data_IF_666034080174
#
_entry.id   IF_666034080174
#
_cell.length_a   1.000
_cell.length_b   1.000
_cell.length_c   1.000
_cell.angle_alpha   90.00
_cell.angle_beta   90.00
_cell.angle_gamma   90.00
#
_symmetry.space_group_name_H-M   'P 1'
#
loop_
_entity.id
_entity.type
_entity.pdbx_description
1 polymer ?
#
# COMPACT_ATOMS: atom_id res chain seq x y z
N UNK A 1 -10.92 12.64 -33.64
CA UNK A 1 -11.45 11.80 -32.94
C UNK A 1 -11.94 12.20 -31.35
N UNK A 2 -12.86 13.44 -31.66
CA UNK A 2 -12.78 14.05 -30.42
C UNK A 2 -14.84 13.46 -29.97
N UNK A 3 -15.41 14.54 -30.93
CA UNK A 3 -17.12 13.95 -30.74
C UNK A 3 -17.63 13.08 -30.39
N UNK A 4 -17.53 11.68 -31.63
CA UNK A 4 -18.16 10.66 -31.30
C UNK A 4 -17.31 10.03 -30.27
N UNK A 5 -16.02 9.66 -29.65
CA UNK A 5 -15.63 9.67 -28.73
C UNK A 5 -16.45 9.95 -27.31
N UNK A 6 -16.45 11.34 -27.25
CA UNK A 6 -17.11 11.87 -25.92
C UNK A 6 -18.79 11.50 -26.50
N UNK A 7 -19.49 11.88 -27.19
CA UNK A 7 -20.76 11.13 -27.18
C UNK A 7 -20.71 9.18 -26.66
N UNK A 8 -19.95 8.35 -26.85
CA UNK A 8 -20.32 7.09 -26.13
C UNK A 8 -19.95 7.23 -25.13
N UNK A 9 -19.05 7.97 -25.00
CA UNK A 9 -18.69 8.05 -23.55
C UNK A 9 -19.70 8.45 -22.39
N UNK A 10 -20.65 9.46 -22.68
CA UNK A 10 -21.78 9.99 -22.29
C UNK A 10 -22.97 9.01 -22.46
N UNK A 11 -23.34 8.41 -23.39
CA UNK A 11 -23.69 7.00 -23.81
C UNK A 11 -23.96 5.95 -22.36
N UNK A 12 -22.50 5.72 -22.52
CA UNK A 12 -21.86 5.09 -21.43
C UNK A 12 -22.68 5.15 -20.04
N UNK A 13 -22.09 6.89 -19.52
CA UNK A 13 -22.74 6.97 -18.24
C UNK A 13 -24.38 6.38 -18.01
N UNK A 14 -24.73 7.20 -19.02
CA UNK A 14 -26.68 7.22 -18.97
C UNK A 14 -26.77 5.88 -18.56
N UNK A 15 -25.96 5.14 -18.96
CA UNK A 15 -26.73 3.36 -19.46
C UNK A 15 -26.00 3.05 -17.90
N UNK A 16 -25.21 3.18 -17.52
CA UNK A 16 -24.43 2.76 -15.99
C UNK A 16 -25.61 3.57 -14.87
N UNK A 17 -25.79 5.07 -15.24
CA UNK A 17 -26.46 5.58 -14.55
C UNK A 17 -28.60 4.56 -14.55
N UNK A 18 -28.70 4.09 -15.35
CA UNK A 18 -29.97 3.88 -15.37
C UNK A 18 -30.52 2.50 -14.86
N UNK A 19 -29.30 2.01 -14.30
CA UNK A 19 -29.54 0.58 -13.51
C UNK A 19 -29.71 -0.33 -13.94
N UNK A 20 -30.24 -0.51 -15.26
CA UNK A 20 -30.43 -1.66 -15.95
C UNK A 20 -29.43 -2.52 -16.52
N UNK A 21 -29.84 -3.62 -16.09
CA UNK A 21 -28.64 -4.86 -16.09
C UNK A 21 -28.78 -5.03 -17.85
N UNK A 22 -30.28 -5.17 -18.29
CA UNK A 22 -30.01 -5.28 -19.55
C UNK A 22 -29.56 -4.63 -20.48
N UNK A 23 -29.08 -3.30 -20.38
CA UNK A 23 -28.74 -2.31 -21.15
C UNK A 23 -27.39 -2.19 -20.84
N UNK A 24 -26.79 -2.94 -20.20
CA UNK A 24 -25.28 -2.10 -19.89
C UNK A 24 -24.69 -3.48 -21.21
N UNK A 25 -23.59 -3.39 -21.73
CA UNK A 25 -22.77 -3.83 -22.98
C UNK A 25 -21.39 -4.78 -21.87
N UNK A 26 -21.05 -4.21 -21.37
CA UNK A 26 -19.77 -4.90 -20.42
C UNK A 26 -20.78 -6.22 -19.77
N UNK A 27 -20.20 -7.68 -20.00
CA UNK A 27 -20.34 -8.37 -19.51
C UNK A 27 -19.84 -7.99 -18.08
N UNK A 28 -18.53 -8.16 -17.90
CA UNK A 28 -18.04 -7.33 -16.41
C UNK A 28 -19.24 -6.33 -15.75
N UNK A 29 -19.72 -5.66 -15.88
CA UNK A 29 -20.57 -4.62 -15.15
C UNK A 29 -21.76 -4.89 -15.16
N UNK A 30 -22.15 -6.03 -15.83
CA UNK A 30 -23.16 -6.62 -15.46
C UNK A 30 -23.39 -7.55 -14.45
N UNK A 31 -21.99 -8.40 -14.37
CA UNK A 31 -22.40 -9.42 -13.04
C UNK A 31 -21.81 -8.41 -11.45
N UNK A 32 -21.12 -7.29 -12.04
CA UNK A 32 -20.75 -6.72 -10.47
C UNK A 32 -22.44 -5.75 -10.33
N UNK A 33 -23.41 -5.62 -11.24
CA UNK A 33 -24.70 -4.95 -10.94
C UNK A 33 -25.44 -5.77 -10.49
N UNK A 34 -25.62 -6.84 -11.10
CA UNK A 34 -26.28 -8.43 -10.38
C UNK A 34 -25.90 -8.66 -8.86
N UNK A 35 -24.50 -8.43 -8.53
CA UNK A 35 -23.55 -8.37 -6.94
C UNK A 35 -24.38 -7.20 -6.24
N UNK A 36 -24.90 -6.38 -6.71
CA UNK A 36 -24.98 -4.75 -5.96
C UNK A 36 -23.66 -4.17 -5.65
N UNK A 37 -22.39 -4.03 -6.41
CA UNK A 37 -21.44 -3.76 -6.26
C UNK A 37 -20.96 -2.90 -7.22
N UNK A 38 -21.48 -2.35 -8.47
CA UNK A 38 -21.46 -2.18 -9.42
C UNK A 38 -21.20 -0.09 -8.96
N UNK A 39 -20.05 0.13 -8.91
CA UNK A 39 -19.45 1.86 -9.03
C UNK A 39 -19.17 2.41 -10.06
N UNK A 40 -19.81 3.69 -10.14
CA UNK A 40 -19.88 4.72 -10.85
C UNK A 40 -18.51 5.56 -11.51
N UNK A 41 -17.57 4.67 -11.70
CA UNK A 41 -16.24 5.74 -11.87
C UNK A 41 -15.75 5.51 -13.29
N UNK A 42 -14.53 6.55 -13.19
CA UNK A 42 -13.98 6.56 -14.79
C UNK A 42 -13.44 4.92 -15.48
N UNK A 43 -13.17 3.99 -15.24
CA UNK A 43 -12.89 3.19 -15.32
C UNK A 43 -14.27 2.36 -15.87
N UNK A 44 -15.41 2.20 -15.19
CA UNK A 44 -16.66 1.92 -15.38
C UNK A 44 -16.90 2.42 -16.68
N UNK A 45 -16.86 3.47 -16.83
CA UNK A 45 -17.64 4.40 -17.63
C UNK A 45 -16.23 4.13 -19.26
N UNK A 46 -15.30 3.84 -19.46
CA UNK A 46 -14.48 3.45 -20.28
C UNK A 46 -14.58 2.23 -20.89
N UNK A 47 -15.16 0.85 -19.86
CA UNK A 47 -15.49 0.04 -20.18
C UNK A 47 -16.97 -0.52 -20.97
N UNK A 48 -17.75 0.57 -20.38
CA UNK A 48 -18.91 0.44 -21.15
C UNK A 48 -18.89 1.34 -22.22
N UNK A 49 -18.02 2.19 -22.31
CA UNK A 49 -18.17 2.64 -23.87
C UNK A 49 -17.56 1.64 -24.96
N UNK A 50 -17.02 0.45 -24.61
CA UNK A 50 -15.93 -0.44 -25.19
C UNK A 50 -14.28 0.67 -25.35
N UNK A 51 -14.02 1.26 -24.62
CA UNK A 51 -12.52 2.32 -25.09
C UNK A 51 -11.66 1.84 -24.33
N UNK A 52 -10.61 2.35 -24.17
CA UNK A 52 -9.28 1.97 -24.03
C UNK A 52 -8.99 2.55 -22.79
N UNK A 53 -8.44 2.21 -21.82
CA UNK A 53 -8.09 2.70 -20.36
C UNK A 53 -7.16 3.90 -20.74
N UNK A 54 -7.80 5.26 -20.30
CA UNK A 54 -7.33 6.94 -20.78
C UNK A 54 -8.11 7.58 -21.57
N UNK A 55 -8.87 6.83 -22.63
CA UNK A 55 -9.69 7.48 -23.15
C UNK A 55 -10.62 8.61 -22.81
N UNK A 56 -10.44 8.58 -21.09
CA UNK A 56 -11.58 9.93 -20.52
C UNK A 56 -10.30 11.24 -20.20
N UNK A 57 -8.70 10.64 -20.42
CA UNK A 57 -7.80 12.12 -20.38
C UNK A 57 -7.90 13.00 -20.94
N UNK A 58 -8.32 13.11 -22.58
CA UNK A 58 -8.96 14.24 -23.19
C UNK A 58 -10.09 14.42 -23.06
N UNK A 59 -10.85 14.16 -22.08
CA UNK A 59 -12.34 14.63 -22.01
C UNK A 59 -12.50 14.89 -20.28
N UNK A 60 -12.27 16.20 -19.71
CA UNK A 60 -11.91 16.51 -18.69
C UNK A 60 -13.68 17.20 -18.18
N UNK A 61 -14.40 17.71 -18.70
CA UNK A 61 -15.94 17.61 -19.00
C UNK A 61 -16.61 16.63 -18.65
N UNK A 62 -16.31 15.48 -19.51
CA UNK A 62 -17.15 13.82 -19.22
C UNK A 62 -16.49 13.49 -17.71
N UNK A 63 -15.28 13.83 -17.46
CA UNK A 63 -14.72 13.60 -16.11
C UNK A 63 -15.12 14.14 -15.02
N UNK A 64 -15.55 15.09 -15.50
CA UNK A 64 -16.38 15.96 -14.21
C UNK A 64 -17.83 15.66 -14.26
N UNK A 65 -18.58 15.06 -14.95
CA UNK A 65 -19.72 14.67 -15.09
C UNK A 65 -19.93 13.32 -14.23
N UNK A 66 -19.15 12.50 -14.28
CA UNK A 66 -18.89 10.95 -14.25
C UNK A 66 -18.83 11.61 -12.25
N UNK A 67 -18.14 12.38 -11.73
CA UNK A 67 -17.85 12.88 -10.57
C UNK A 67 -19.08 13.21 -9.85
N UNK A 68 -19.78 14.13 -10.39
CA UNK A 68 -21.02 14.78 -10.23
C UNK A 68 -21.97 13.93 -9.90
N UNK A 69 -22.08 12.94 -11.08
CA UNK A 69 -23.41 11.95 -10.85
C UNK A 69 -22.85 10.61 -9.97
N UNK A 70 -21.87 10.64 -9.95
CA UNK A 70 -21.09 9.31 -8.61
C UNK A 70 -21.48 9.83 -7.17
N UNK A 71 -21.36 11.45 -6.78
CA UNK A 71 -22.10 11.94 -6.13
C UNK A 71 -23.50 11.83 -5.56
N UNK A 72 -24.29 12.06 -6.66
CA UNK A 72 -25.44 12.25 -6.58
C UNK A 72 -26.18 10.47 -6.44
N UNK A 73 -25.14 9.49 -7.39
CA UNK A 73 -26.03 8.44 -7.03
C UNK A 73 -25.24 7.89 -5.05
N UNK A 74 -24.11 8.19 -4.79
CA UNK A 74 -24.09 8.43 -3.68
C UNK A 74 -25.27 9.16 -2.17
N UNK A 75 -25.05 10.34 -2.42
CA UNK A 75 -26.55 11.06 -1.74
C UNK A 75 -28.02 10.04 -1.62
N UNK A 76 -28.10 9.52 -3.06
CA UNK A 76 -29.48 8.99 -3.24
C UNK A 76 -29.66 7.69 -2.28
N UNK A 77 -28.28 6.91 -1.95
CA UNK A 77 -27.97 5.83 -0.93
C UNK A 77 -27.58 6.05 0.26
N UNK A 78 -27.72 7.12 0.77
CA UNK A 78 -27.40 7.23 1.80
C UNK A 78 -28.74 7.84 2.93
N UNK A 79 -29.69 6.84 3.13
CA UNK A 79 -30.92 7.69 3.46
C UNK A 79 -30.33 8.88 4.80
N UNK A 80 -29.77 9.64 4.88
CA UNK A 80 -29.49 10.66 6.21
C UNK A 80 -28.46 11.44 6.03
N UNK A 81 -28.32 11.71 4.73
CA UNK A 81 -27.66 13.11 4.31
C UNK A 81 -28.21 13.62 2.87
N UNK A 82 -28.96 14.71 2.88
CA UNK A 82 -29.60 15.51 1.93
C UNK A 82 -29.06 16.51 0.78
N UNK A 83 -27.35 16.07 1.41
CA UNK A 83 -26.87 17.35 0.43
C UNK A 83 -25.66 16.14 0.01
N UNK A 84 -24.78 16.58 -1.51
CA UNK A 84 -23.53 15.68 -1.61
C UNK A 84 -22.24 16.67 -0.49
N UNK A 85 -22.73 17.67 0.29
CA UNK A 85 -21.33 18.63 0.51
C UNK A 85 -21.46 17.77 2.30
N UNK A 86 -22.18 17.36 2.43
CA UNK A 86 -22.61 16.28 3.76
C UNK A 86 -21.63 15.04 3.79
N UNK A 87 -22.26 14.32 2.56
CA UNK A 87 -21.44 13.14 2.30
C UNK A 87 -19.61 12.95 2.59
N UNK A 88 -19.13 14.30 1.37
CA UNK A 88 -18.22 14.58 1.66
C UNK A 88 -17.38 14.97 2.85
N UNK A 89 -18.15 15.54 3.70
CA UNK A 89 -18.06 16.11 5.05
C UNK A 89 -17.52 14.78 6.21
N UNK A 90 -18.52 13.82 5.63
CA UNK A 90 -18.44 12.71 7.23
C UNK A 90 -17.56 11.89 6.23
N UNK A 91 -17.36 11.46 5.09
CA UNK A 91 -15.59 10.96 4.51
C UNK A 91 -14.64 11.74 5.19
N UNK A 92 -14.56 13.31 5.42
CA UNK A 92 -13.02 13.84 5.48
C UNK A 92 -12.77 13.61 6.61
N UNK A 93 -14.24 13.58 7.37
CA UNK A 93 -13.91 13.14 9.03
C UNK A 93 -13.24 11.90 9.22
N UNK A 94 -13.72 10.80 8.33
CA UNK A 94 -13.26 9.52 8.44
C UNK A 94 -12.08 9.66 8.05
N UNK A 95 -11.28 10.07 7.09
CA UNK A 95 -10.29 10.21 6.24
C UNK A 95 -9.18 10.65 7.43
N UNK A 96 -9.93 11.81 8.24
CA UNK A 96 -8.71 12.20 9.33
C UNK A 96 -8.89 11.78 10.38
N UNK A 97 -9.59 10.03 10.52
CA UNK A 97 -9.75 9.81 11.66
C UNK A 97 -8.35 8.74 11.18
N UNK A 98 -8.29 8.29 10.76
CA UNK A 98 -7.95 7.02 9.58
C UNK A 98 -6.30 7.83 9.30
N UNK A 99 -6.36 8.69 9.11
CA UNK A 99 -4.88 9.46 9.35
C UNK A 99 -4.08 9.35 10.23
N UNK A 100 -4.53 10.03 11.53
CA UNK A 100 -4.19 10.09 12.93
C UNK A 100 -3.53 9.08 13.15
N UNK A 101 -5.01 7.49 13.02
CA UNK A 101 -4.54 6.57 13.65
C UNK A 101 -3.33 5.69 13.19
N UNK A 102 -2.79 6.20 11.48
CA UNK A 102 -1.79 5.58 10.61
C UNK A 102 -0.61 6.25 11.54
N UNK A 103 -0.31 7.77 11.33
CA UNK A 103 0.62 8.40 12.37
C UNK A 103 0.73 7.58 13.29
N UNK A 104 0.25 7.98 14.44
CA UNK A 104 0.43 7.41 15.64
C UNK A 104 1.32 5.79 15.96
N UNK A 105 0.38 4.77 14.90
CA UNK A 105 1.16 3.73 14.56
C UNK A 105 2.85 3.93 14.01
N UNK A 106 2.87 4.61 13.64
CA UNK A 106 4.08 5.05 12.47
C UNK A 106 5.16 5.25 13.03
N UNK A 107 4.75 6.25 14.23
CA UNK A 107 5.60 7.27 15.28
C UNK A 107 5.84 5.59 16.46
N UNK A 108 4.98 4.75 16.85
CA UNK A 108 5.40 3.71 17.76
C UNK A 108 5.67 2.35 16.99
N UNK A 109 6.16 2.69 15.91
CA UNK A 109 7.13 1.38 14.99
C UNK A 109 8.51 2.02 15.31
N UNK A 110 8.79 3.85 14.93
CA UNK A 110 9.18 4.16 14.51
C UNK A 110 10.31 3.84 16.37
N UNK A 111 9.65 4.64 17.14
CA UNK A 111 10.53 4.57 18.58
C UNK A 111 10.39 2.95 19.21
N UNK A 112 9.54 1.74 18.87
CA UNK A 112 10.29 0.76 19.26
C UNK A 112 11.57 0.16 18.37
N UNK A 113 11.49 0.25 17.12
CA UNK A 113 12.70 0.61 16.55
C UNK A 113 14.07 1.10 16.42
N UNK A 114 13.82 2.01 17.27
CA UNK A 114 14.94 2.89 17.95
C UNK A 114 15.69 1.96 19.22
N UNK A 115 14.75 2.22 20.19
CA UNK A 115 14.87 1.33 21.27
C UNK A 115 15.45 0.08 20.97
N UNK A 116 15.27 -1.05 20.17
CA UNK A 116 15.26 -2.24 20.14
C UNK A 116 17.01 -2.28 19.01
N UNK A 117 17.04 -1.08 18.50
CA UNK A 117 18.23 -0.68 18.13
C UNK A 117 19.73 -0.35 18.94
N UNK A 118 19.01 0.62 19.84
CA UNK A 118 19.80 0.77 21.25
C UNK A 118 19.98 -0.45 22.17
N UNK A 119 19.15 -1.32 22.57
CA UNK A 119 19.15 -2.74 23.78
C UNK A 119 20.35 -3.91 22.69
N UNK A 120 19.83 -3.58 21.17
CA UNK A 120 20.83 -4.76 20.41
C UNK A 120 22.38 -3.97 20.52
N UNK A 121 22.53 -3.01 20.38
CA UNK A 121 24.23 -2.51 20.71
C UNK A 121 24.83 -2.08 21.88
N UNK A 122 23.57 -2.18 22.89
CA UNK A 122 24.10 -2.49 24.24
C UNK A 122 24.55 -4.34 24.55
N UNK A 123 23.70 -4.74 24.35
CA UNK A 123 24.14 -6.56 24.45
C UNK A 123 25.16 -6.43 23.59
N UNK A 124 25.28 -6.37 22.18
CA UNK A 124 26.55 -6.47 21.10
C UNK A 124 27.96 -6.06 21.84
N UNK A 125 27.68 -4.73 22.44
CA UNK A 125 28.78 -4.36 23.30
C UNK A 125 28.98 -4.87 24.88
N UNK A 126 28.27 -5.54 25.30
CA UNK A 126 28.48 -6.63 26.70
C UNK A 126 29.29 -7.96 26.28
N UNK A 127 28.49 -8.23 25.21
CA UNK A 127 29.26 -9.61 23.91
C UNK A 127 30.63 -9.47 23.80
N UNK A 128 30.95 -8.65 23.53
CA UNK A 128 32.21 -8.49 23.41
C UNK A 128 33.25 -8.17 24.32
N UNK A 129 32.72 -7.38 25.06
CA UNK A 129 33.78 -7.07 26.43
C UNK A 129 33.64 -8.73 27.11
N UNK A 130 32.62 -9.96 27.23
CA UNK A 130 32.67 -10.98 27.61
C UNK A 130 33.79 -11.83 26.92
N UNK A 131 33.31 -11.78 25.17
CA UNK A 131 34.43 -12.57 24.90
C UNK A 131 35.69 -11.93 24.89
N UNK A 132 36.25 -11.15 25.12
CA UNK A 132 37.67 -10.79 25.05
C UNK A 132 38.17 -10.97 26.73
N UNK A 133 37.05 -11.04 28.05
CA UNK A 133 37.91 -11.33 29.13
C UNK A 133 38.12 -13.12 28.98
N UNK A 134 37.14 -13.80 28.30
CA UNK A 134 37.29 -15.17 28.34
C UNK A 134 38.38 -15.51 26.80
N UNK A 135 38.72 -14.52 26.08
CA UNK A 135 40.03 -14.43 25.60
C UNK A 135 41.22 -14.33 25.87
N UNK A 136 41.10 -13.38 27.02
CA UNK A 136 42.37 -13.19 27.85
C UNK A 136 42.71 -14.09 29.28
N UNK A 137 41.65 -14.73 29.61
CA UNK A 137 42.31 -16.11 30.70
C UNK A 137 43.03 -17.20 29.64
N UNK A 138 43.01 -16.94 28.23
CA UNK A 138 43.69 -17.94 27.22
C UNK A 138 45.25 -17.81 27.22
N UNK A 139 46.25 -18.34 26.91
CA UNK A 139 48.06 -17.80 27.00
C UNK A 139 47.66 -17.22 25.96
N UNK A 140 48.32 -16.45 25.12
CA UNK A 140 48.41 -15.66 23.63
C UNK A 140 48.77 -16.80 23.10
N UNK A 141 49.58 -17.76 23.12
CA UNK A 141 49.95 -18.93 21.49
C UNK A 141 48.60 -19.73 21.46
N UNK A 142 47.59 -19.83 22.32
CA UNK A 142 46.08 -20.33 22.24
C UNK A 142 45.46 -19.46 21.84
N UNK A 143 45.21 -18.16 21.96
CA UNK A 143 44.25 -17.38 21.09
C UNK A 143 43.99 -17.22 20.16
N UNK A 144 44.64 -17.67 19.18
CA UNK A 144 44.58 -17.58 17.87
C UNK A 144 43.84 -18.33 17.31
N UNK A 145 44.76 -19.71 17.47
CA UNK A 145 43.78 -21.00 17.30
C UNK A 145 42.30 -21.36 18.10
N UNK A 146 41.98 -20.63 19.12
CA UNK A 146 40.72 -20.86 19.57
C UNK A 146 40.06 -19.75 18.66
N UNK A 147 40.06 -18.38 18.20
CA UNK A 147 39.44 -17.77 17.37
C UNK A 147 39.38 -18.22 16.00
N UNK A 148 40.35 -18.76 15.19
CA UNK A 148 39.99 -19.82 13.82
C UNK A 148 38.96 -21.19 13.96
N UNK A 149 39.00 -21.53 14.97
CA UNK A 149 38.30 -22.69 15.53
C UNK A 149 37.03 -21.98 15.62
N UNK A 150 36.41 -21.09 16.37
CA UNK A 150 35.37 -20.18 16.15
C UNK A 150 34.83 -19.97 14.80
N UNK A 151 35.68 -19.19 13.96
CA UNK A 151 35.46 -18.56 12.95
C UNK A 151 35.20 -19.83 11.65
N UNK A 152 35.46 -20.76 11.77
CA UNK A 152 35.58 -21.76 10.94
C UNK A 152 33.97 -22.49 11.37
N UNK A 153 33.69 -22.65 12.25
CA UNK A 153 32.23 -23.33 12.94
C UNK A 153 30.95 -22.50 12.60
N UNK A 154 31.35 -21.67 12.47
CA UNK A 154 30.31 -20.81 11.67
C UNK A 154 30.09 -20.24 10.71
N UNK A 155 28.45 -20.83 9.77
CA UNK A 155 28.77 -20.70 8.52
C UNK A 155 28.14 -18.92 8.23
N UNK A 156 27.45 -18.40 8.85
CA UNK A 156 26.96 -16.98 9.33
C UNK A 156 27.95 -15.83 9.47
N UNK A 157 29.30 -15.93 9.77
CA UNK A 157 30.34 -15.29 10.00
C UNK A 157 30.29 -13.61 8.94
N UNK A 158 30.47 -12.88 9.52
CA UNK A 158 30.62 -11.60 8.84
C UNK A 158 32.40 -11.56 8.65
N UNK A 159 33.04 -12.04 9.37
CA UNK A 159 34.41 -12.72 9.12
C UNK A 159 35.06 -14.00 8.78
N UNK A 160 35.51 -13.72 7.33
CA UNK A 160 36.26 -14.39 6.48
C UNK A 160 37.38 -15.13 6.97
N UNK A 161 37.79 -16.90 7.02
CA UNK A 161 39.00 -17.46 7.22
C UNK A 161 39.66 -17.33 6.06
N UNK A 162 41.10 -18.02 6.29
CA UNK A 162 41.58 -17.69 7.39
C UNK A 162 42.16 -16.81 7.60
N UNK A 163 42.73 -16.36 9.14
CA UNK A 163 43.55 -15.21 9.66
C UNK A 163 44.92 -15.14 9.35
N UNK A 164 45.51 -16.37 9.03
CA UNK A 164 46.77 -16.70 8.45
C UNK A 164 46.85 -17.17 7.33
N UNK A 165 47.76 -17.11 6.08
CA UNK A 165 47.37 -18.00 5.04
C UNK A 165 48.77 -18.97 5.65
N UNK A 166 48.72 -20.66 5.46
CA UNK A 166 49.81 -20.86 5.55
C UNK A 166 50.76 -21.03 4.52
N UNK A 167 52.21 -21.09 5.25
CA UNK A 167 53.43 -20.84 4.50
C UNK A 167 53.97 -21.88 3.93
#
# INVERSE_FOLDING_TARGET
MSQATKKKLIDALERLLSGDVAKLTSRELRNKARKGKLKINNSSVEKEAGLSAGALRRHSDVVLMIKNKSLEVQVAQDENTDTPIEVLQKEIKALKGERTQANKKKKEYYDEAQSHKEALATQAAIHVKVVQELMDMLHESQREKAMDKIVSTCLDNVVTHPFRKPK
#
